data_IF_776280408631
#
_entry.id   IF_776280408631
#
_cell.length_a   1.000
_cell.length_b   1.000
_cell.length_c   1.000
_cell.angle_alpha   90.00
_cell.angle_beta   90.00
_cell.angle_gamma   90.00
#
_symmetry.space_group_name_H-M   'P 1'
#
loop_
_entity.id
_entity.type
_entity.pdbx_description
1 polymer ?
#
# COMPACT_ATOMS: atom_id res chain seq x y z
N UNK A 1 29.46 7.13 -22.45
CA UNK A 1 28.47 6.16 -21.97
C UNK A 1 28.56 4.54 -22.90
N UNK A 2 29.41 3.87 -22.57
CA UNK A 2 29.41 2.46 -22.97
C UNK A 2 27.55 1.77 -22.53
N UNK A 3 27.32 1.22 -23.58
CA UNK A 3 25.79 0.46 -23.84
C UNK A 3 25.85 -1.21 -22.78
N UNK A 4 25.71 -1.10 -21.80
CA UNK A 4 25.53 -2.33 -20.73
C UNK A 4 24.73 -3.42 -21.82
N UNK A 5 25.78 -4.67 -22.18
CA UNK A 5 25.74 -5.20 -23.10
C UNK A 5 24.42 -6.60 -22.44
N UNK A 6 23.62 -6.74 -23.37
CA UNK A 6 22.46 -7.85 -22.99
C UNK A 6 22.88 -8.93 -22.09
N UNK A 7 24.29 -9.45 -22.09
CA UNK A 7 24.77 -10.65 -21.13
C UNK A 7 24.77 -10.41 -19.99
N UNK A 8 25.07 -9.34 -19.23
CA UNK A 8 25.52 -9.19 -18.00
C UNK A 8 23.74 -8.67 -17.28
N UNK A 9 22.99 -8.43 -18.01
CA UNK A 9 21.63 -8.64 -17.99
C UNK A 9 20.73 -10.07 -17.59
N UNK A 10 21.57 -11.12 -17.96
CA UNK A 10 20.76 -12.20 -18.07
C UNK A 10 21.62 -13.07 -16.97
N UNK A 11 22.93 -12.62 -16.56
CA UNK A 11 23.47 -13.67 -15.50
C UNK A 11 22.79 -12.86 -13.95
N UNK A 12 22.23 -11.50 -13.98
CA UNK A 12 21.78 -10.61 -13.19
C UNK A 12 20.49 -11.31 -12.58
N UNK A 13 19.72 -11.70 -13.63
CA UNK A 13 18.52 -12.39 -13.28
C UNK A 13 18.48 -13.76 -13.55
N UNK A 14 19.32 -14.77 -13.65
CA UNK A 14 19.56 -16.27 -13.07
C UNK A 14 20.05 -15.84 -11.66
N UNK A 15 20.69 -14.94 -11.15
CA UNK A 15 21.43 -14.96 -9.99
C UNK A 15 20.13 -14.55 -8.64
N UNK A 16 19.65 -13.90 -9.12
CA UNK A 16 18.02 -13.20 -8.80
C UNK A 16 16.89 -14.26 -8.54
N UNK A 17 16.79 -15.16 -9.62
CA UNK A 17 16.20 -16.47 -9.49
C UNK A 17 16.48 -17.61 -8.24
N UNK A 18 17.96 -17.91 -8.32
CA UNK A 18 18.39 -18.61 -7.63
C UNK A 18 18.26 -18.32 -5.98
N UNK A 19 18.42 -16.94 -5.78
CA UNK A 19 18.49 -16.28 -4.55
C UNK A 19 16.74 -16.03 -3.85
N UNK A 20 16.07 -16.13 -4.61
CA UNK A 20 14.82 -16.53 -4.43
C UNK A 20 14.06 -17.70 -4.40
N UNK A 21 14.49 -18.44 -4.82
CA UNK A 21 14.34 -19.67 -4.83
C UNK A 21 15.56 -20.55 -3.41
N UNK A 22 16.32 -20.20 -3.35
CA UNK A 22 16.83 -20.55 -1.86
C UNK A 22 16.14 -20.17 -0.79
N UNK A 23 15.78 -18.59 -1.03
CA UNK A 23 15.42 -18.00 0.75
C UNK A 23 13.66 -19.36 0.62
N UNK A 24 12.74 -18.99 -0.36
CA UNK A 24 11.72 -19.48 -0.29
C UNK A 24 11.53 -21.19 0.18
N UNK A 25 12.57 -21.74 -0.46
CA UNK A 25 12.83 -23.27 0.12
C UNK A 25 13.16 -23.34 1.31
N UNK A 26 13.93 -22.41 1.98
CA UNK A 26 14.52 -22.52 3.14
C UNK A 26 13.51 -21.65 4.41
N UNK A 27 12.23 -21.03 3.93
CA UNK A 27 11.35 -20.56 4.77
C UNK A 27 10.29 -21.23 4.64
N UNK A 28 10.59 -22.73 4.17
CA UNK A 28 9.24 -23.70 4.19
C UNK A 28 7.60 -22.88 3.71
N UNK A 29 7.74 -21.73 3.19
CA UNK A 29 6.58 -21.35 3.25
C UNK A 29 5.65 -22.01 2.15
N UNK A 30 4.58 -22.59 2.26
CA UNK A 30 3.35 -22.71 0.95
C UNK A 30 3.22 -21.29 0.98
N UNK A 31 3.28 -20.39 0.11
CA UNK A 31 2.56 -19.45 -0.60
C UNK A 31 1.09 -20.35 -1.18
N UNK A 32 0.18 -19.92 0.15
CA UNK A 32 -1.39 -20.16 -0.52
C UNK A 32 -1.29 -19.04 -1.93
N UNK A 33 -1.65 -19.78 -3.40
CA UNK A 33 -2.72 -19.04 -3.90
C UNK A 33 -4.01 -18.04 -3.37
N UNK A 34 -4.46 -17.23 -3.01
CA UNK A 34 -5.70 -16.22 -2.73
C UNK A 34 -6.23 -15.63 -4.20
N UNK A 35 -7.19 -15.66 -4.80
CA UNK A 35 -7.89 -14.75 -5.28
C UNK A 35 -7.89 -13.59 -4.66
N UNK A 36 -8.01 -12.42 -5.45
CA UNK A 36 -8.42 -11.38 -4.85
C UNK A 36 -10.05 -11.42 -4.13
N UNK A 37 -9.75 -10.90 -2.95
CA UNK A 37 -10.92 -10.52 -1.59
C UNK A 37 -11.96 -9.19 -2.35
N UNK A 38 -12.56 -9.71 -3.53
CA UNK A 38 -13.42 -8.57 -4.17
C UNK A 38 -14.53 -7.46 -2.89
N UNK A 39 -14.95 -8.69 -2.14
CA UNK A 39 -16.08 -8.39 -1.47
C UNK A 39 -15.52 -7.50 0.00
N UNK A 40 -14.26 -8.17 0.59
CA UNK A 40 -13.62 -7.29 1.49
C UNK A 40 -13.09 -6.05 1.39
N UNK A 41 -12.75 -6.13 -0.41
CA UNK A 41 -12.14 -4.71 -0.82
C UNK A 41 -13.63 -3.43 -1.04
N UNK A 42 -14.64 -4.16 -1.24
CA UNK A 42 -16.00 -3.10 -1.03
C UNK A 42 -16.18 -2.50 0.12
N UNK A 43 -16.14 -3.63 1.26
CA UNK A 43 -16.02 -3.13 3.04
C UNK A 43 -14.85 -2.10 2.80
N UNK A 44 -13.86 -2.38 2.90
CA UNK A 44 -12.65 -0.98 2.86
C UNK A 44 -12.91 -0.24 2.26
N UNK A 45 -13.46 0.32 0.94
CA UNK A 45 -13.99 1.50 0.77
C UNK A 45 -15.29 2.03 1.39
N UNK A 46 -15.47 1.38 2.07
CA UNK A 46 -17.10 1.96 2.52
C UNK A 46 -16.52 2.14 4.23
N UNK A 47 -15.90 1.08 4.37
CA UNK A 47 -14.97 2.19 5.82
C UNK A 47 -14.28 3.20 5.86
N UNK A 48 -13.49 3.14 4.53
CA UNK A 48 -12.59 4.24 4.25
C UNK A 48 -13.16 5.32 3.98
N UNK A 49 -14.29 5.45 3.50
CA UNK A 49 -15.29 6.44 3.43
C UNK A 49 -16.04 7.06 4.71
N UNK A 50 -16.38 6.26 5.67
CA UNK A 50 -17.17 6.53 6.77
C UNK A 50 -16.32 6.88 7.77
N UNK A 51 -14.88 6.47 7.56
CA UNK A 51 -13.71 7.29 8.56
C UNK A 51 -13.18 8.73 8.18
N UNK A 52 -14.08 9.18 6.86
CA UNK A 52 -13.43 10.24 6.32
C UNK A 52 -11.84 9.90 5.63
N UNK A 53 -11.62 8.55 5.39
CA UNK A 53 -9.88 8.49 4.83
C UNK A 53 -9.82 8.86 3.28
N UNK A 54 -11.30 8.83 2.73
CA UNK A 54 -11.52 9.00 1.54
C UNK A 54 -12.47 10.09 0.53
N UNK A 55 -13.05 10.43 1.79
CA UNK A 55 -14.39 11.14 1.33
C UNK A 55 -14.20 12.60 1.25
N UNK A 56 -14.32 12.77 0.32
CA UNK A 56 -14.21 14.05 -0.39
C UNK A 56 -13.08 14.92 -1.11
N UNK A 57 -12.22 14.25 -1.46
CA UNK A 57 -10.42 14.45 -1.72
C UNK A 57 -10.65 14.38 -3.41
N UNK A 58 -10.33 15.55 -4.16
CA UNK A 58 -9.88 15.31 -5.43
C UNK A 58 -8.61 14.70 -5.17
N UNK A 59 -8.35 13.36 -6.10
CA UNK A 59 -6.53 12.64 -5.87
C UNK A 59 -6.76 12.04 -4.69
N UNK A 60 -7.73 11.48 -3.91
CA UNK A 60 -8.01 10.44 -3.28
C UNK A 60 -7.44 9.30 -4.43
N UNK A 61 -7.92 8.43 -5.00
CA UNK A 61 -7.87 8.52 -6.19
C UNK A 61 -6.45 8.13 -6.99
N UNK A 62 -5.43 9.28 -6.40
CA UNK A 62 -3.83 8.88 -6.42
C UNK A 62 -3.35 8.92 -5.29
N UNK A 63 -3.87 8.83 -3.92
CA UNK A 63 -2.92 8.60 -2.93
C UNK A 63 -3.10 7.89 -1.85
N UNK A 64 -4.82 7.78 -1.73
CA UNK A 64 -4.68 6.33 -1.06
C UNK A 64 -5.62 5.19 -1.68
N UNK A 65 -6.49 5.80 -2.90
CA UNK A 65 -7.45 5.04 -3.39
C UNK A 65 -6.97 3.25 -4.10
N UNK A 66 -7.09 3.16 -5.30
CA UNK A 66 -7.38 2.06 -6.21
C UNK A 66 -6.33 1.66 -5.77
N UNK A 67 -5.05 1.69 -5.87
CA UNK A 67 -3.62 0.87 -5.70
C UNK A 67 -3.27 0.59 -4.19
N UNK A 68 -3.41 1.51 -3.27
CA UNK A 68 -2.74 1.10 -1.80
C UNK A 68 -3.84 0.47 -1.12
N UNK A 69 -5.33 0.55 -1.56
CA UNK A 69 -6.42 -0.10 -0.48
C UNK A 69 -6.06 -1.23 -1.43
N UNK A 70 -6.03 -1.96 -2.51
CA UNK A 70 -6.21 -3.26 -3.13
C UNK A 70 -4.60 -3.82 -2.76
N UNK A 71 -3.23 -3.40 -2.21
CA UNK A 71 -2.21 -4.15 -1.99
C UNK A 71 -2.38 -4.24 -0.50
N UNK A 72 -2.95 -3.29 0.30
CA UNK A 72 -3.36 -3.72 1.80
C UNK A 72 -4.82 -4.47 1.70
N UNK A 73 -5.87 -4.54 0.58
CA UNK A 73 -6.67 -6.00 0.94
C UNK A 73 -5.69 -7.00 0.88
N UNK A 74 -4.96 -7.22 -0.45
CA UNK A 74 -4.08 -8.52 -0.50
C UNK A 74 -3.54 -8.74 0.50
N UNK A 75 -2.42 -8.32 1.18
CA UNK A 75 -1.63 -7.91 2.79
C UNK A 75 -2.48 -9.07 3.72
N UNK A 76 -3.82 -7.54 3.54
CA UNK A 76 -4.37 -8.05 5.41
C UNK A 76 -5.39 -9.56 4.81
N UNK A 77 -5.79 -10.00 3.71
CA UNK A 77 -6.01 -11.23 3.46
C UNK A 77 -5.41 -12.32 3.30
N UNK A 78 -4.38 -12.20 3.35
CA UNK A 78 -2.99 -13.47 2.97
C UNK A 78 -2.96 -13.26 4.58
N UNK A 79 -2.17 -12.26 5.04
CA UNK A 79 -0.66 -12.63 6.21
C UNK A 79 -2.06 -12.06 7.72
N UNK A 80 -3.11 -11.67 7.54
CA UNK A 80 -4.04 -11.06 9.13
C UNK A 80 -5.11 -12.52 9.08
N UNK A 81 -5.27 -13.24 7.66
CA UNK A 81 -6.57 -14.22 7.89
C UNK A 81 -6.75 -15.09 9.18
N UNK A 82 -5.41 -15.14 9.73
CA UNK A 82 -5.74 -15.62 11.70
C UNK A 82 -6.43 -14.79 12.45
N UNK A 83 -6.98 -13.65 12.59
CA UNK A 83 -7.59 -12.40 13.00
C UNK A 83 -9.29 -12.81 12.43
N UNK A 84 -9.49 -13.48 13.88
CA UNK A 84 -11.17 -13.96 13.61
C UNK A 84 -11.84 -12.59 13.60
N UNK A 85 -11.47 -11.54 14.53
CA UNK A 85 -12.16 -9.90 15.02
C UNK A 85 -11.83 -9.26 12.85
N UNK A 86 -13.58 -9.39 12.09
CA UNK A 86 -13.40 -8.79 11.14
C UNK A 86 -12.79 -7.22 11.22
N UNK A 87 -13.12 -6.64 12.08
CA UNK A 87 -13.25 -5.32 12.57
C UNK A 87 -11.70 -4.93 12.96
N UNK A 88 -10.92 -5.69 13.75
CA UNK A 88 -9.10 -5.23 13.41
C UNK A 88 -9.13 -5.62 12.64
N UNK A 89 -9.34 -6.40 11.26
CA UNK A 89 -8.98 -6.80 10.17
C UNK A 89 -9.05 -5.69 9.11
N UNK A 90 -9.99 -5.34 9.50
CA UNK A 90 -10.40 -4.04 8.62
C UNK A 90 -9.93 -2.74 9.07
N UNK A 91 -9.38 -2.60 10.67
CA UNK A 91 -8.64 -1.47 11.16
C UNK A 91 -6.97 -1.74 10.48
N UNK A 92 -6.56 -3.19 9.97
CA UNK A 92 -4.95 -3.41 9.77
C UNK A 92 -5.14 -3.41 8.35
N UNK A 93 -6.26 -2.92 7.26
CA UNK A 93 -5.81 -3.23 6.39
C UNK A 93 -5.75 -1.25 5.76
N UNK A 94 -6.81 -0.68 6.84
CA UNK A 94 -6.79 1.16 6.59
C UNK A 94 -6.10 1.37 6.87
N UNK A 95 -5.09 0.95 8.36
CA UNK A 95 -3.98 1.45 7.85
C UNK A 95 -2.74 0.99 7.23
N UNK A 96 -2.61 -0.19 6.89
CA UNK A 96 -1.63 -0.24 5.91
C UNK A 96 -1.89 0.17 4.79
N UNK A 97 -3.08 0.36 3.72
CA UNK A 97 -3.11 1.17 3.11
C UNK A 97 -2.52 2.99 3.36
N UNK A 98 -2.66 3.08 4.65
CA UNK A 98 -2.49 4.80 4.76
C UNK A 98 -0.29 4.91 4.79
N UNK A 99 0.06 3.16 5.35
CA UNK A 99 1.27 3.29 5.40
C UNK A 99 2.06 3.27 4.10
N UNK A 100 1.69 2.07 3.35
CA UNK A 100 1.72 2.82 1.78
C UNK A 100 2.00 3.22 1.01
N UNK A 101 0.56 4.40 1.29
CA UNK A 101 0.35 5.95 0.59
C UNK A 101 1.67 6.86 1.09
N UNK A 102 1.95 6.58 2.83
CA UNK A 102 3.18 7.58 3.26
C UNK A 102 4.78 7.19 2.95
N UNK A 103 4.98 5.90 2.69
CA UNK A 103 5.50 5.38 1.81
C UNK A 103 5.93 5.91 0.38
N UNK A 104 5.20 5.68 -0.50
CA UNK A 104 5.15 6.01 -2.42
C UNK A 104 5.35 7.33 -2.19
N UNK A 105 4.34 7.85 -0.88
CA UNK A 105 4.71 9.48 -1.02
C UNK A 105 5.61 10.44 -1.17
N UNK A 106 6.71 9.31 0.02
CA UNK A 106 8.07 10.32 0.46
C UNK A 106 8.73 9.49 -0.76
N UNK A 107 8.52 8.86 -1.25
CA UNK A 107 9.67 7.96 -2.12
C UNK A 107 9.77 8.43 -3.33
N UNK A 108 8.29 9.15 -4.30
CA UNK A 108 8.25 9.45 -5.82
C UNK A 108 8.24 11.42 -5.64
N UNK A 109 9.32 11.51 -4.36
CA UNK A 109 9.33 12.92 -4.34
C UNK A 109 10.87 13.22 -4.28
N UNK A 110 11.37 13.22 -5.22
CA UNK A 110 12.27 14.50 -5.52
C UNK A 110 12.43 15.71 -6.21
N UNK A 111 10.49 15.87 -6.00
CA UNK A 111 10.25 16.83 -7.18
C UNK A 111 8.95 17.57 -6.59
N UNK A 112 8.70 17.13 -5.79
CA UNK A 112 6.88 17.73 -4.70
C UNK A 112 7.72 18.93 -4.17
N UNK A 113 6.84 19.78 -4.22
CA UNK A 113 7.09 20.90 -3.48
C UNK A 113 7.01 21.30 -1.79
N UNK A 114 7.44 21.80 -0.97
CA UNK A 114 7.37 21.63 0.24
C UNK A 114 5.67 21.77 0.62
N UNK A 115 4.87 21.98 -0.08
CA UNK A 115 3.34 22.07 -0.04
C UNK A 115 3.11 20.45 0.17
N UNK A 116 3.38 19.47 -0.65
CA UNK A 116 3.28 18.33 -0.43
C UNK A 116 3.65 17.36 0.30
N UNK A 117 4.99 17.81 1.34
CA UNK A 117 5.49 16.92 2.19
C UNK A 117 4.36 17.62 3.47
N UNK A 118 3.85 18.62 3.36
CA UNK A 118 2.99 19.37 4.60
C UNK A 118 2.33 18.27 4.66
N UNK A 119 1.05 18.31 3.50
CA UNK A 119 0.26 17.39 3.26
C UNK A 119 0.37 16.16 3.68
N UNK A 120 1.03 15.38 3.52
CA UNK A 120 2.10 13.88 3.75
C UNK A 120 1.90 13.98 5.17
N UNK A 121 2.58 15.03 6.14
CA UNK A 121 2.45 15.51 7.68
C UNK A 121 0.88 15.19 8.12
N UNK A 122 0.35 16.02 7.35
CA UNK A 122 -0.79 16.58 8.49
C UNK A 122 -1.98 15.09 7.61
N UNK A 123 -1.80 14.44 6.97
CA UNK A 123 -2.42 13.62 6.45
C UNK A 123 -2.51 12.64 7.43
N UNK A 124 -0.78 12.55 7.97
CA UNK A 124 -0.63 11.16 8.88
C UNK A 124 -1.04 11.22 10.25
N UNK A 125 -1.00 12.91 10.71
CA UNK A 125 -1.38 13.20 12.34
C UNK A 125 -3.17 12.76 12.20
N UNK A 126 -4.04 13.34 11.14
CA UNK A 126 -5.16 13.49 10.88
C UNK A 126 -5.93 11.80 11.31
N UNK A 127 -4.74 11.10 10.15
CA UNK A 127 -5.12 9.59 10.14
C UNK A 127 -4.60 8.89 11.17
N UNK A 128 -3.88 8.84 12.02
CA UNK A 128 -3.39 8.38 13.01
C UNK A 128 -4.57 9.08 14.56
N UNK A 129 -5.20 9.94 14.68
CA UNK A 129 -6.01 10.62 15.01
C UNK A 129 -7.93 10.26 14.65
N UNK A 130 -7.58 9.34 13.54
CA UNK A 130 -8.69 8.86 13.36
C UNK A 130 -9.95 10.55 12.86
N UNK A 131 -9.25 11.39 12.70
CA UNK A 131 -9.61 12.56 11.92
C UNK A 131 -10.38 12.37 10.28
N UNK A 132 -11.01 12.95 10.19
CA UNK A 132 -11.42 12.95 8.32
C UNK A 132 -10.41 13.85 7.81
N UNK A 133 -9.73 13.42 6.80
CA UNK A 133 -9.06 13.98 5.69
C UNK A 133 -9.54 15.21 4.70
N UNK A 134 -9.53 16.11 5.00
CA UNK A 134 -10.15 17.22 4.39
C UNK A 134 -9.46 17.48 2.81
N UNK A 135 -10.31 18.12 1.89
CA UNK A 135 -9.72 18.19 0.30
C UNK A 135 -8.40 18.90 0.40
N UNK A 136 -7.74 18.09 -0.06
CA UNK A 136 -5.78 18.77 -0.27
C UNK A 136 -5.97 19.69 -1.61
N UNK A 137 -6.99 20.20 -1.87
CA UNK A 137 -6.85 21.57 -2.82
C UNK A 137 -7.86 22.48 -2.14
N UNK A 138 -8.47 22.23 -0.90
CA UNK A 138 -8.98 23.23 -0.77
C UNK A 138 -8.71 23.77 0.80
N UNK A 139 -7.53 23.61 1.54
CA UNK A 139 -6.80 23.97 2.65
C UNK A 139 -6.54 24.92 2.76
#
# INVERSE_FOLDING_TARGET
>A
MLPASSSTKQATQTGLLEVLQSFLTRCSFKVPYRPFDTAFYELAVQESERRGATAGCKGADRYFGSSCLKAAVSITTVSYEHVEDKSIQMLVCLFTAGAIYLDDANAADSNLGPEDRRNVEKFSERFVAGEVQPDPFHA
#
